data_IF_845098671244
#
_entry.id   IF_845098671244
#
_cell.length_a   1.000
_cell.length_b   1.000
_cell.length_c   1.000
_cell.angle_alpha   90.00
_cell.angle_beta   90.00
_cell.angle_gamma   90.00
#
_symmetry.space_group_name_H-M   'P 1'
#
loop_
_entity.id
_entity.type
_entity.pdbx_description
1 polymer ?
#
# COMPACT_ATOMS: atom_id res chain seq x y z
N UNK A 1 -11.19 -5.45 -0.09
CA UNK A 1 -12.00 -5.29 -1.46
C UNK A 1 -11.71 -3.28 -1.37
N UNK A 2 -11.92 -2.88 -2.70
CA UNK A 2 -11.76 -1.80 -3.08
C UNK A 2 -13.31 -1.10 -3.08
N UNK A 3 -13.49 0.13 -2.63
CA UNK A 3 -14.56 0.57 -2.24
C UNK A 3 -14.46 2.27 -3.00
N UNK A 4 -15.82 2.74 -3.28
CA UNK A 4 -15.84 3.91 -4.65
C UNK A 4 -15.09 4.84 -3.74
N UNK A 5 -15.12 5.44 -2.53
CA UNK A 5 -14.18 6.43 -1.69
C UNK A 5 -12.93 5.86 -2.13
N UNK A 6 -12.71 4.91 -2.39
CA UNK A 6 -10.33 4.48 -2.44
C UNK A 6 -10.21 5.47 -3.64
N UNK A 7 -11.51 5.63 -4.99
CA UNK A 7 -10.76 6.22 -5.55
C UNK A 7 -10.44 7.39 -5.76
N UNK A 8 -11.06 7.80 -4.53
CA UNK A 8 -10.94 9.40 -4.24
C UNK A 8 -10.07 9.82 -3.12
N UNK A 9 -9.13 8.73 -3.09
CA UNK A 9 -8.06 9.27 -1.78
C UNK A 9 -7.08 10.10 -2.38
N UNK A 10 -6.66 10.93 -1.89
CA UNK A 10 -5.74 12.33 -1.57
C UNK A 10 -4.52 12.07 -0.71
N UNK A 11 -4.90 11.65 0.44
CA UNK A 11 -3.69 11.35 1.39
C UNK A 11 -4.79 10.85 2.34
N UNK A 12 -3.65 10.89 3.78
CA UNK A 12 -3.74 10.71 5.05
C UNK A 12 -3.74 8.99 5.29
N UNK A 13 -4.23 8.20 6.65
CA UNK A 13 -4.56 7.04 6.32
C UNK A 13 -5.60 6.64 6.00
N UNK A 14 -6.03 5.72 5.27
CA UNK A 14 -7.36 5.18 4.76
C UNK A 14 -7.67 4.48 5.52
N UNK A 15 -9.27 4.81 5.40
CA UNK A 15 -10.04 3.22 6.65
C UNK A 15 -11.60 3.93 5.93
N UNK A 16 -11.95 3.02 5.62
CA UNK A 16 -13.43 2.68 5.50
C UNK A 16 -14.28 2.89 6.06
N UNK A 17 -14.71 4.44 6.61
CA UNK A 17 -15.80 4.62 7.77
C UNK A 17 -17.40 4.40 7.39
N UNK A 18 -17.72 3.11 8.25
CA UNK A 18 -18.72 2.75 8.32
C UNK A 18 -20.03 3.60 8.79
N UNK A 19 -19.42 4.24 9.57
CA UNK A 19 -20.42 5.31 10.68
C UNK A 19 -21.11 6.79 10.12
N UNK A 20 -20.52 7.62 9.61
CA UNK A 20 -21.15 9.31 9.76
C UNK A 20 -21.91 9.63 8.49
N UNK A 21 -21.36 8.84 7.26
CA UNK A 21 -21.60 9.35 6.35
C UNK A 21 -22.63 8.07 5.25
N UNK A 22 -23.94 7.82 5.81
CA UNK A 22 -25.20 6.43 5.52
C UNK A 22 -25.41 7.44 4.38
N UNK A 23 -25.09 8.51 3.33
CA UNK A 23 -25.61 9.06 2.56
C UNK A 23 -25.37 8.32 0.67
N UNK A 24 -26.66 7.19 0.91
CA UNK A 24 -26.53 6.63 -0.60
C UNK A 24 -25.98 5.02 -0.15
N UNK A 25 -26.84 4.00 -1.00
CA UNK A 25 -26.23 2.51 -0.86
C UNK A 25 -25.41 2.78 -1.99
N UNK A 26 -24.76 3.22 -3.04
CA UNK A 26 -23.93 3.70 -3.67
C UNK A 26 -22.26 3.83 -3.28
N UNK A 27 -22.52 4.04 -1.65
CA UNK A 27 -21.36 4.96 -1.32
C UNK A 27 -20.65 3.16 -0.62
N UNK A 28 -21.67 2.30 -0.22
CA UNK A 28 -21.11 0.98 0.18
C UNK A 28 -20.81 -0.29 -1.40
N UNK A 29 -20.87 0.24 -2.53
CA UNK A 29 -20.68 -0.47 -3.15
C UNK A 29 -18.95 -0.37 -3.29
N UNK A 30 -18.80 -2.31 -3.37
CA UNK A 30 -17.61 -2.72 -3.64
C UNK A 30 -17.49 -2.77 -5.28
N UNK A 31 -16.49 -2.39 -5.48
CA UNK A 31 -16.01 -2.04 -6.92
C UNK A 31 -15.48 -3.19 -7.47
N UNK A 32 -14.26 -3.92 -6.89
CA UNK A 32 -13.93 -5.26 -7.10
C UNK A 32 -12.80 -5.28 -5.87
N UNK A 33 -12.02 -6.24 -6.11
CA UNK A 33 -10.39 -7.00 -6.13
C UNK A 33 -9.70 -6.12 -6.80
N UNK A 34 -8.23 -5.73 -6.09
CA UNK A 34 -7.18 -4.83 -6.58
C UNK A 34 -5.99 -5.40 -5.70
N UNK A 35 -4.78 -5.41 -6.94
CA UNK A 35 -3.11 -6.12 -6.53
C UNK A 35 -2.36 -4.74 -6.01
N UNK A 36 -2.01 -4.46 -5.03
CA UNK A 36 -1.14 -3.40 -4.68
C UNK A 36 0.53 -4.27 -4.04
N UNK A 37 1.31 -3.11 -4.30
CA UNK A 37 2.88 -3.61 -3.54
C UNK A 37 2.82 -3.13 -1.65
N UNK A 38 2.82 -3.72 -1.04
CA UNK A 38 3.23 -3.28 0.45
C UNK A 38 4.61 -3.15 0.24
N UNK A 39 5.39 -1.88 1.10
CA UNK A 39 6.93 -1.61 0.90
C UNK A 39 7.09 -0.89 2.22
N UNK A 40 6.41 -1.22 3.42
CA UNK A 40 6.86 -0.08 4.19
C UNK A 40 5.10 -0.40 5.49
N UNK A 41 5.42 -0.19 6.58
CA UNK A 41 4.31 0.31 7.90
C UNK A 41 5.06 0.96 9.02
N UNK A 42 4.27 1.95 9.22
CA UNK A 42 4.32 2.82 10.39
C UNK A 42 3.12 2.94 11.59
N UNK A 43 3.50 4.15 12.09
CA UNK A 43 2.16 4.94 13.02
C UNK A 43 2.45 5.56 13.07
N UNK A 44 1.50 6.90 12.63
CA UNK A 44 0.92 8.15 12.64
C UNK A 44 1.37 8.55 14.33
N UNK A 45 1.41 9.84 14.12
CA UNK A 45 1.75 10.43 15.76
C UNK A 45 0.31 10.42 16.55
N UNK A 46 -0.93 10.26 16.20
CA UNK A 46 -2.09 9.98 16.73
C UNK A 46 -2.37 8.67 17.28
N UNK A 47 -1.53 7.92 16.93
CA UNK A 47 -1.45 6.45 17.11
C UNK A 47 -1.60 5.61 15.67
N UNK A 48 -2.34 5.83 14.95
CA UNK A 48 -3.14 5.10 13.81
C UNK A 48 -2.08 4.64 13.12
N UNK A 49 -1.78 3.02 13.20
CA UNK A 49 -1.12 1.94 12.15
C UNK A 49 -1.50 2.28 11.04
N UNK A 50 -0.34 1.81 10.17
CA UNK A 50 -0.56 2.03 8.71
C UNK A 50 -0.09 0.79 7.83
N UNK A 51 -0.25 0.26 6.97
CA UNK A 51 0.56 -0.44 5.45
C UNK A 51 0.58 1.04 4.84
N UNK A 52 2.20 0.80 4.07
CA UNK A 52 2.44 1.91 3.14
C UNK A 52 2.39 1.01 1.81
N UNK A 53 1.81 1.59 0.95
CA UNK A 53 1.51 0.98 -0.59
C UNK A 53 1.88 1.65 -1.87
N UNK A 54 2.36 0.81 -2.78
CA UNK A 54 2.53 1.54 -4.16
C UNK A 54 1.12 0.82 -4.55
N UNK A 55 0.90 2.26 -5.52
CA UNK A 55 -0.29 1.57 -6.29
C UNK A 55 -0.32 1.83 -8.23
N UNK A 56 -0.94 1.18 -8.93
CA UNK A 56 -0.50 0.81 -10.36
C UNK A 56 -1.35 2.26 -11.10
N UNK A 57 -1.92 2.97 -10.64
CA UNK A 57 -2.75 4.00 -11.20
C UNK A 57 -1.97 5.43 -11.56
N UNK A 58 -0.87 5.72 -11.67
CA UNK A 58 0.22 6.83 -11.97
C UNK A 58 -0.03 7.62 -10.60
N UNK A 59 1.48 8.07 -11.03
CA UNK A 59 2.05 9.05 -9.56
C UNK A 59 1.35 10.23 -9.22
N UNK A 60 0.13 10.56 -10.34
CA UNK A 60 -0.91 11.94 -9.79
C UNK A 60 -2.21 11.26 -8.52
N UNK A 61 -2.11 10.31 -8.66
CA UNK A 61 -3.18 9.90 -7.86
C UNK A 61 -2.44 9.45 -5.95
N UNK A 62 -3.30 9.62 -5.44
CA UNK A 62 -2.82 9.76 -3.67
C UNK A 62 -1.67 10.54 -3.04
N UNK A 63 -1.04 10.06 -2.83
CA UNK A 63 0.63 10.70 -2.22
C UNK A 63 1.51 9.87 -3.15
N UNK A 64 1.87 10.98 -4.27
CA UNK A 64 2.69 10.70 -5.57
C UNK A 64 2.85 9.24 -6.10
N UNK A 65 1.58 8.02 -6.02
CA UNK A 65 1.56 7.06 -6.14
C UNK A 65 1.11 6.04 -5.31
N UNK A 66 1.45 6.34 -4.20
CA UNK A 66 1.75 5.43 -3.22
C UNK A 66 0.03 6.06 -1.94
N UNK A 67 -0.32 5.43 -0.96
CA UNK A 67 -0.88 5.37 -0.24
C UNK A 67 -0.73 4.54 0.79
N UNK A 68 -1.24 5.21 2.05
CA UNK A 68 -1.21 4.36 3.27
C UNK A 68 -2.84 3.89 3.76
N UNK A 69 -3.28 2.68 4.23
CA UNK A 69 -4.48 1.92 4.68
C UNK A 69 -4.02 1.73 5.90
N UNK A 70 -5.12 1.47 7.06
CA UNK A 70 -4.96 0.84 8.37
C UNK A 70 -4.53 -0.47 8.47
N UNK A 71 -3.47 -0.39 9.53
CA UNK A 71 -3.11 -1.95 9.84
C UNK A 71 -3.33 -2.26 10.91
N UNK A 72 -3.54 -3.49 11.30
CA UNK A 72 -4.45 -4.53 12.07
C UNK A 72 -5.96 -4.65 11.99
N UNK A 73 -6.28 -4.69 11.21
CA UNK A 73 -7.87 -4.60 11.45
C UNK A 73 -8.24 -5.18 9.98
N UNK A 74 -7.49 -5.59 9.28
CA UNK A 74 -7.98 -6.60 7.80
C UNK A 74 -8.91 -5.47 7.22
N UNK A 75 -8.35 -4.13 7.48
CA UNK A 75 -9.19 -2.72 6.32
C UNK A 75 -9.07 -3.51 5.22
N UNK A 76 -10.27 -3.34 4.36
CA UNK A 76 -10.71 -3.44 3.13
C UNK A 76 -9.70 -5.50 2.47
N UNK A 77 -9.57 -6.15 3.42
CA UNK A 77 -9.16 -7.24 3.22
C UNK A 77 -7.61 -7.26 2.91
N UNK A 78 -6.85 -6.08 2.92
CA UNK A 78 -5.81 -6.04 2.73
C UNK A 78 -4.34 -7.26 2.92
N UNK A 79 -5.52 -7.61 4.43
CA UNK A 79 -4.40 -8.38 5.21
C UNK A 79 -4.55 -9.89 4.97
N UNK A 80 -5.88 -9.76 4.34
CA UNK A 80 -6.62 -11.72 4.37
C UNK A 80 -5.52 -12.71 2.77
N UNK A 81 -4.81 -11.87 1.54
CA UNK A 81 -4.02 -12.49 1.15
C UNK A 81 -2.80 -11.60 0.43
N UNK A 82 -1.53 -12.03 1.16
CA UNK A 82 -0.33 -11.45 1.07
C UNK A 82 0.51 -12.40 0.42
N UNK A 83 1.28 -12.18 -0.53
CA UNK A 83 2.47 -12.99 -1.32
C UNK A 83 2.89 -12.09 -1.34
N UNK A 84 4.55 -13.09 -0.95
CA UNK A 84 5.88 -13.00 -1.34
C UNK A 84 6.38 -13.75 -1.61
N UNK A 85 7.66 -13.10 -2.26
CA UNK A 85 8.77 -14.46 -3.24
C UNK A 85 10.19 -14.36 -2.88
N UNK A 86 10.64 -15.22 -3.36
CA UNK A 86 12.02 -14.90 -3.24
C UNK A 86 12.95 -15.15 -4.36
N UNK A 87 13.66 -13.87 -5.08
CA UNK A 87 13.90 -13.52 -6.54
C UNK A 87 15.11 -14.57 -6.30
N UNK A 88 15.54 -15.75 -7.34
CA UNK A 88 16.96 -16.05 -7.66
C UNK A 88 17.57 -14.89 -8.29
N UNK A 89 18.68 -14.81 -7.55
CA UNK A 89 19.91 -13.66 -7.79
C UNK A 89 20.62 -14.78 -8.43
N UNK A 90 21.52 -14.60 -9.23
CA UNK A 90 22.60 -15.06 -10.18
C UNK A 90 23.77 -14.66 -9.55
N UNK A 91 24.69 -15.52 -9.41
CA UNK A 91 26.17 -14.92 -8.26
C UNK A 91 26.70 -13.90 -9.41
N UNK A 92 26.51 -13.80 -10.50
CA UNK A 92 27.14 -12.85 -11.31
C UNK A 92 26.79 -11.47 -11.13
N UNK A 93 25.63 -11.05 -10.29
CA UNK A 93 25.33 -9.83 -9.47
C UNK A 93 25.94 -9.48 -8.62
N UNK A 94 26.09 -10.50 -7.54
CA UNK A 94 27.10 -10.13 -6.51
C UNK A 94 28.36 -9.66 -6.49
N UNK A 95 29.23 -10.29 -7.69
CA UNK A 95 30.51 -10.09 -7.85
C UNK A 95 30.50 -8.68 -7.92
N UNK A 96 29.88 -8.06 -8.64
CA UNK A 96 29.49 -6.44 -9.38
C UNK A 96 29.55 -5.48 -8.20
N UNK A 97 28.55 -5.87 -7.19
CA UNK A 97 28.24 -4.79 -6.00
C UNK A 97 29.50 -5.11 -5.62
N UNK A 98 30.12 -6.33 -5.04
CA UNK A 98 31.28 -5.91 -3.88
C UNK A 98 32.51 -5.12 -4.58
N UNK A 99 32.98 -5.41 -6.12
CA UNK A 99 33.77 -4.48 -6.61
C UNK A 99 33.35 -3.23 -6.65
N UNK A 100 32.49 -2.37 -6.63
CA UNK A 100 31.72 -0.78 -6.21
C UNK A 100 31.94 -0.50 -5.13
N UNK A 101 31.70 -1.28 -3.98
CA UNK A 101 32.35 -0.77 -2.77
C UNK A 101 33.95 -0.73 -2.45
N UNK A 102 34.98 -1.64 -3.18
CA UNK A 102 36.02 -1.22 -2.55
C UNK A 102 36.74 0.08 -3.77
N UNK A 103 35.66 0.56 -4.47
CA UNK A 103 36.33 1.66 -5.36
C UNK A 103 36.18 3.21 -4.81
N UNK A 104 35.78 3.15 -3.86
CA UNK A 104 35.24 4.67 -2.97
C UNK A 104 35.99 4.20 -1.80
N UNK A 105 36.89 4.00 -1.58
CA UNK A 105 38.06 3.89 -0.31
C UNK A 105 39.37 4.55 -0.59
#
# INVERSE_FOLDING_TARGET
MVRADFYLYEGGVYSHTNEELRLTESDHSITGTHSVKIIGWGEESNGVKYWLCVNSWGQRWGEDGTFKIKRGANESGIEEFVVGVWARVEAHNVASRKLRRHRHK
#
